data_IF_050301708720
#
_entry.id   IF_050301708720
#
_cell.length_a   1.000
_cell.length_b   1.000
_cell.length_c   1.000
_cell.angle_alpha   90.00
_cell.angle_beta   90.00
_cell.angle_gamma   90.00
#
_symmetry.space_group_name_H-M   'P 1'
#
loop_
_entity.id
_entity.type
_entity.pdbx_description
1 polymer ?
#
# COMPACT_ATOMS: atom_id res chain seq x y z
N UNK A 1 3.24 18.72 -11.04
CA UNK A 1 2.45 19.30 -10.62
C UNK A 1 3.16 19.46 -8.76
N UNK A 2 2.53 20.16 -8.13
CA UNK A 2 2.84 20.26 -7.12
C UNK A 2 1.80 20.71 -6.14
N UNK A 3 1.67 20.15 -4.53
CA UNK A 3 0.35 20.27 -3.70
C UNK A 3 0.39 20.56 -2.45
N UNK A 4 -0.07 20.79 -1.93
CA UNK A 4 0.05 21.01 -0.13
C UNK A 4 -1.28 20.63 -0.02
N UNK A 5 -1.06 19.91 1.01
CA UNK A 5 -2.45 19.55 1.54
C UNK A 5 -2.43 19.74 2.90
N UNK A 6 -3.54 20.22 3.58
CA UNK A 6 -3.66 20.38 5.53
C UNK A 6 -5.16 19.46 5.61
N UNK A 7 -4.65 18.91 6.41
CA UNK A 7 -6.39 18.16 7.49
C UNK A 7 -6.23 18.71 8.31
N UNK A 8 -8.15 18.70 9.03
CA UNK A 8 -8.21 18.97 10.55
C UNK A 8 -9.04 18.06 10.89
N UNK A 9 -9.08 17.68 12.23
CA UNK A 9 -9.72 16.61 12.93
C UNK A 9 -10.19 17.34 14.23
N UNK A 10 -11.35 17.49 14.27
CA UNK A 10 -11.68 17.63 15.56
C UNK A 10 -11.93 16.29 16.68
N UNK A 11 -11.12 16.19 17.91
CA UNK A 11 -11.47 15.12 18.40
C UNK A 11 -11.73 15.39 19.62
N UNK A 12 -11.15 16.22 20.35
CA UNK A 12 -11.03 16.95 21.88
C UNK A 12 -10.17 17.61 22.63
N UNK A 13 -10.59 18.33 23.88
CA UNK A 13 -9.29 18.89 24.48
C UNK A 13 -8.93 17.26 24.79
N UNK A 14 -7.30 16.82 25.32
CA UNK A 14 -6.50 15.84 26.02
C UNK A 14 -6.75 14.67 25.10
N UNK A 15 -7.07 14.77 24.21
CA UNK A 15 -7.38 12.93 23.52
C UNK A 15 -6.38 12.80 22.82
N UNK A 16 -5.83 11.53 22.43
CA UNK A 16 -4.64 10.57 22.22
C UNK A 16 -4.52 11.11 20.71
N UNK A 17 -3.09 11.65 19.96
CA UNK A 17 -3.04 11.39 18.60
C UNK A 17 -2.53 10.42 18.29
N UNK A 18 -2.28 9.82 17.16
CA UNK A 18 -1.53 8.68 16.71
C UNK A 18 -0.62 8.41 15.35
N UNK A 19 0.44 8.99 16.05
CA UNK A 19 1.60 9.47 14.45
C UNK A 19 2.10 7.56 14.21
N UNK A 20 3.11 7.44 13.41
CA UNK A 20 3.45 6.26 12.82
C UNK A 20 4.46 5.59 14.34
N UNK A 21 4.30 4.32 14.29
CA UNK A 21 5.71 3.53 15.12
C UNK A 21 6.92 3.08 14.33
N UNK A 22 7.75 3.40 15.67
CA UNK A 22 9.20 3.11 14.78
C UNK A 22 9.62 1.49 15.16
N UNK A 23 9.98 0.68 14.34
CA UNK A 23 10.13 -0.77 14.59
C UNK A 23 11.58 -0.52 15.07
N UNK A 24 12.42 -0.91 16.58
CA UNK A 24 13.69 -1.14 16.77
C UNK A 24 13.59 -2.67 16.80
N UNK A 25 14.56 -3.42 15.70
CA UNK A 25 14.93 -4.53 16.30
C UNK A 25 15.81 -5.04 17.18
N UNK A 26 16.94 -4.34 17.44
CA UNK A 26 17.82 -4.46 18.52
C UNK A 26 17.29 -4.04 19.96
N UNK A 27 16.61 -4.88 20.28
CA UNK A 27 15.85 -4.25 21.86
C UNK A 27 16.70 -5.13 23.39
N UNK A 28 17.54 -4.33 24.10
CA UNK A 28 18.05 -4.58 25.30
C UNK A 28 16.97 -5.22 26.09
N UNK A 29 16.86 -5.54 27.08
CA UNK A 29 16.05 -5.96 28.08
C UNK A 29 15.93 -4.82 28.92
N UNK A 30 14.51 -4.58 29.13
CA UNK A 30 14.05 -3.57 29.71
C UNK A 30 13.98 -2.37 29.29
N UNK A 31 14.37 -2.04 27.64
CA UNK A 31 13.99 -1.30 26.94
C UNK A 31 12.66 -0.72 26.55
N UNK A 32 12.32 0.69 26.41
CA UNK A 32 10.61 1.11 25.63
C UNK A 32 10.38 0.19 24.89
N UNK A 33 8.83 -0.17 25.01
CA UNK A 33 8.18 -1.14 24.19
C UNK A 33 7.65 -0.78 23.12
N UNK A 34 7.61 0.56 22.93
CA UNK A 34 6.98 2.00 21.91
C UNK A 34 7.89 2.69 22.02
N UNK A 35 8.10 2.85 20.30
CA UNK A 35 8.88 3.97 19.87
C UNK A 35 7.87 4.69 18.80
N UNK A 36 7.32 6.08 18.94
CA UNK A 36 6.75 6.71 17.90
C UNK A 36 7.86 7.89 16.74
N UNK A 37 7.11 7.83 15.61
CA UNK A 37 8.10 8.70 14.78
C UNK A 37 8.07 10.08 14.88
N UNK A 38 8.95 10.56 14.90
CA UNK A 38 8.68 12.60 14.69
C UNK A 38 9.95 12.81 13.95
N UNK A 39 9.67 14.27 13.37
CA UNK A 39 10.86 14.61 12.64
C UNK A 39 10.68 16.25 13.34
N UNK A 40 11.90 16.44 13.69
CA UNK A 40 12.69 17.67 14.25
C UNK A 40 11.85 17.92 15.57
N UNK A 41 11.63 16.66 16.50
CA UNK A 41 10.85 16.79 17.70
C UNK A 41 9.10 17.16 17.26
N UNK A 42 9.08 16.88 15.98
CA UNK A 42 7.52 17.05 16.03
C UNK A 42 6.56 15.55 15.11
N UNK A 43 5.57 14.98 15.95
CA UNK A 43 4.67 14.16 15.95
C UNK A 43 4.69 13.49 14.22
N UNK A 44 5.02 12.35 13.55
CA UNK A 44 5.14 12.44 12.01
C UNK A 44 4.07 11.13 11.89
N UNK A 45 3.42 11.15 10.75
CA UNK A 45 3.05 10.00 9.90
C UNK A 45 4.02 9.78 8.79
N UNK A 46 4.77 8.75 8.48
CA UNK A 46 5.74 8.16 7.84
C UNK A 46 5.11 8.70 6.38
N UNK A 47 5.60 9.13 5.40
CA UNK A 47 5.72 9.29 3.91
C UNK A 47 4.90 7.92 3.15
N UNK A 48 5.83 7.11 3.25
CA UNK A 48 5.18 5.95 2.72
C UNK A 48 3.79 5.72 3.33
N UNK A 49 3.35 5.55 4.81
CA UNK A 49 1.71 5.29 4.99
C UNK A 49 0.68 6.26 4.75
N UNK A 50 1.04 7.12 3.86
CA UNK A 50 0.39 8.36 3.71
C UNK A 50 -0.04 8.03 2.35
N UNK A 51 1.62 7.38 1.34
CA UNK A 51 1.18 6.67 -0.08
C UNK A 51 0.72 5.72 -0.24
N UNK A 52 0.62 4.87 0.54
CA UNK A 52 -0.29 3.70 1.21
C UNK A 52 -1.89 3.72 1.19
N UNK A 53 -1.89 5.30 2.15
CA UNK A 53 -3.66 5.20 1.13
C UNK A 53 -4.30 5.82 0.57
N UNK A 54 -3.31 7.03 -0.09
CA UNK A 54 -3.47 7.44 -1.69
C UNK A 54 -3.47 6.23 -2.43
N UNK A 55 -3.05 5.58 -2.84
CA UNK A 55 -3.31 4.28 -3.36
C UNK A 55 -4.41 3.51 -3.18
N UNK A 56 -4.99 3.49 -2.53
CA UNK A 56 -6.07 2.50 -1.80
C UNK A 56 -6.91 2.72 -2.86
N UNK A 57 -6.94 2.48 -3.59
CA UNK A 57 -7.59 2.52 -5.53
C UNK A 57 -8.07 1.16 -6.08
N UNK A 58 -7.41 0.25 -5.23
CA UNK A 58 -7.95 -1.35 -6.41
C UNK A 58 -9.03 -1.57 -5.59
N UNK A 59 -10.07 -1.61 -6.16
CA UNK A 59 -11.39 -1.98 -7.22
C UNK A 59 -11.84 -3.09 -7.38
N UNK A 60 -10.61 -3.71 -8.06
CA UNK A 60 -11.05 -4.68 -9.20
C UNK A 60 -10.11 -5.88 -9.32
N UNK A 61 -10.35 -6.30 -7.95
CA UNK A 61 -9.70 -7.81 -7.70
C UNK A 61 -11.17 -8.73 -7.25
N UNK A 62 -10.86 -9.84 -6.95
CA UNK A 62 -12.10 -10.76 -6.78
C UNK A 62 -11.93 -10.55 -5.06
N UNK A 63 -13.63 -10.12 -4.73
CA UNK A 63 -14.00 -9.72 -3.46
C UNK A 63 -13.87 -8.54 -3.41
N UNK A 64 -13.71 -7.48 -3.88
CA UNK A 64 -13.72 -5.53 -3.55
C UNK A 64 -15.23 -5.18 -3.36
N UNK A 65 -15.90 -6.21 -3.82
CA UNK A 65 -17.70 -5.87 -3.67
C UNK A 65 -17.79 -5.64 -2.04
N UNK A 66 -16.85 -6.85 -1.52
CA UNK A 66 -17.36 -7.27 0.05
C UNK A 66 -16.10 -6.12 1.04
N UNK A 67 -15.19 -6.37 0.69
CA UNK A 67 -14.22 -5.69 1.35
C UNK A 67 -13.65 -4.33 0.86
N UNK A 68 -14.39 -3.75 -0.08
CA UNK A 68 -13.88 -2.08 -0.14
C UNK A 68 -12.52 -2.37 -1.16
N UNK A 69 -12.10 -0.97 -1.46
CA UNK A 69 -10.83 -1.41 -1.94
C UNK A 69 -9.91 -1.37 -1.31
N UNK A 70 -8.44 -2.42 -2.05
CA UNK A 70 -7.22 -2.28 -1.49
C UNK A 70 -6.30 -1.14 -1.83
N UNK A 71 -4.94 -1.14 -1.12
CA UNK A 71 -3.70 -0.19 -1.55
C UNK A 71 -3.55 -1.69 -2.76
N UNK A 72 -3.02 -0.63 -3.78
CA UNK A 72 -2.35 -1.02 -5.41
C UNK A 72 -1.02 -2.40 -4.54
N UNK A 73 -0.96 -3.29 -4.81
CA UNK A 73 0.01 -4.23 -4.83
C UNK A 73 0.25 -5.22 -5.86
N UNK A 74 1.57 -5.42 -6.44
CA UNK A 74 1.68 -6.67 -7.15
C UNK A 74 0.29 -7.47 -6.74
N UNK A 75 0.49 -7.90 -5.49
CA UNK A 75 -0.23 -9.41 -5.24
C UNK A 75 -1.45 -8.91 -4.74
N UNK A 76 -1.74 -8.06 -4.39
CA UNK A 76 -3.42 -7.34 -3.98
C UNK A 76 -3.04 -7.90 -2.41
N UNK A 77 -1.61 -7.62 -1.92
CA UNK A 77 -1.27 -8.06 -0.38
C UNK A 77 -1.87 -7.02 0.70
N UNK A 78 -2.80 -7.60 1.53
CA UNK A 78 -3.06 -6.57 2.67
C UNK A 78 -2.45 -7.21 4.20
N UNK A 79 -1.69 -6.92 4.44
CA UNK A 79 -0.22 -7.56 5.44
C UNK A 79 -1.63 -7.59 7.06
N UNK A 80 -2.31 -6.62 7.22
CA UNK A 80 -3.04 -6.65 8.30
C UNK A 80 -4.20 -7.93 8.28
N UNK A 81 -4.84 -8.65 7.43
CA UNK A 81 -5.40 -9.64 7.05
C UNK A 81 -4.32 -11.05 6.48
N UNK A 82 -3.31 -10.83 6.19
CA UNK A 82 -2.58 -11.79 6.35
C UNK A 82 -2.60 -12.44 4.68
N UNK A 83 -3.61 -11.80 3.81
CA UNK A 83 -3.85 -12.25 2.80
C UNK A 83 -3.57 -11.59 1.44
N UNK A 84 -3.81 -12.56 0.53
CA UNK A 84 -2.79 -11.79 -1.40
C UNK A 84 -4.14 -12.05 -2.13
N UNK A 85 -4.97 -10.90 -2.33
CA UNK A 85 -6.13 -10.85 -3.04
C UNK A 85 -5.84 -11.18 -4.48
N UNK A 86 -5.04 -11.15 -5.21
CA UNK A 86 -4.29 -11.18 -6.89
C UNK A 86 -3.15 -12.68 -6.45
N UNK A 87 -4.06 -14.17 -6.39
CA UNK A 87 -2.82 -14.73 -5.87
C UNK A 87 -2.58 -14.98 -7.60
N UNK A 88 -1.27 -15.99 -7.76
CA UNK A 88 -0.57 -15.91 -9.17
C UNK A 88 -1.62 -17.01 -10.19
N UNK A 89 -2.07 -18.38 -9.10
CA UNK A 89 -2.94 -18.74 -9.73
C UNK A 89 -4.29 -18.56 -10.21
N UNK A 90 -4.75 -17.31 -10.29
CA UNK A 90 -5.96 -16.66 -10.64
C UNK A 90 -5.24 -15.66 -11.97
N UNK A 91 -3.70 -15.98 -12.15
CA UNK A 91 -3.50 -14.78 -13.49
C UNK A 91 -3.93 -13.31 -13.54
N UNK A 92 -4.11 -13.18 -12.57
CA UNK A 92 -4.90 -11.92 -12.05
C UNK A 92 -4.00 -10.89 -11.09
N UNK A 93 -2.64 -11.49 -10.96
CA UNK A 93 -1.47 -10.90 -10.32
C UNK A 93 -0.83 -9.98 -11.55
N UNK A 94 0.05 -8.54 -10.88
CA UNK A 94 0.71 -7.46 -12.33
C UNK A 94 1.48 -8.27 -12.73
N UNK A 95 2.55 -9.13 -13.03
CA UNK A 95 2.98 -10.09 -13.51
C UNK A 95 2.78 -10.84 -14.61
N UNK A 96 1.83 -11.33 -13.92
CA UNK A 96 1.44 -12.43 -15.61
C UNK A 96 0.23 -11.39 -16.51
N UNK A 97 -0.01 -10.24 -15.55
CA UNK A 97 -0.95 -9.52 -16.96
C UNK A 97 -0.14 -8.65 -17.74
N UNK A 98 1.02 -8.01 -17.30
CA UNK A 98 2.10 -7.37 -17.67
C UNK A 98 2.51 -8.17 -18.59
N UNK A 99 2.60 -9.37 -18.19
CA UNK A 99 3.65 -10.22 -19.90
C UNK A 99 2.33 -10.83 -20.48
N UNK A 100 1.40 -11.22 -20.24
CA UNK A 100 0.23 -11.67 -21.33
C UNK A 100 0.00 -10.22 -22.26
N UNK A 101 -0.22 -9.42 -21.48
CA UNK A 101 -0.43 -7.93 -22.45
C UNK A 101 0.92 -7.47 -23.64
N UNK A 102 1.66 -7.28 -22.43
CA UNK A 102 2.94 -6.97 -23.47
C UNK A 102 4.08 -7.70 -24.35
N UNK A 103 3.86 -9.23 -23.94
CA UNK A 103 4.77 -10.35 -24.65
C UNK A 103 3.53 -11.00 -25.65
N UNK A 104 2.21 -11.25 -25.26
CA UNK A 104 1.86 -12.19 -25.66
C UNK A 104 1.01 -11.21 -26.42
N UNK A 105 0.82 -10.38 -26.54
CA UNK A 105 -0.38 -9.27 -27.10
C UNK A 105 -1.62 -9.53 -26.29
N UNK A 106 -2.07 -9.65 -24.98
CA UNK A 106 -3.12 -10.47 -24.84
C UNK A 106 -3.66 -9.17 -23.75
N UNK A 107 -4.37 -8.60 -24.48
CA UNK A 107 -4.87 -7.04 -24.20
C UNK A 107 -5.96 -7.57 -22.78
N UNK A 108 -5.79 -7.34 -21.94
CA UNK A 108 -6.61 -7.59 -20.46
C UNK A 108 -7.79 -6.31 -20.14
N UNK A 109 -9.12 -7.05 -19.86
CA UNK A 109 -10.12 -6.23 -19.49
C UNK A 109 -9.54 -4.37 -19.19
N UNK A 110 -10.19 -3.25 -19.45
CA UNK A 110 -10.24 -2.23 -19.00
C UNK A 110 -9.46 -1.63 -17.57
N UNK A 111 -10.51 -2.49 -16.43
CA UNK A 111 -10.35 -2.12 -15.39
C UNK A 111 -9.05 -2.98 -14.64
N UNK A 112 -8.25 -3.94 -15.50
CA UNK A 112 -7.35 -4.68 -15.12
C UNK A 112 -5.89 -3.62 -15.63
N UNK A 113 -6.09 -3.16 -17.25
CA UNK A 113 -5.45 -2.06 -17.69
C UNK A 113 -5.03 -1.19 -16.37
N UNK A 114 -6.17 -0.47 -15.99
CA UNK A 114 -5.96 0.33 -14.23
C UNK A 114 -4.99 -0.30 -13.39
N UNK A 115 -5.36 -1.14 -13.02
CA UNK A 115 -4.67 -1.74 -11.82
C UNK A 115 -2.88 -2.49 -12.72
N UNK A 116 -2.69 -2.63 -13.90
CA UNK A 116 -1.23 -2.77 -14.07
C UNK A 116 -0.62 -1.20 -13.93
N UNK A 117 -1.32 -0.39 -14.78
CA UNK A 117 -1.19 1.32 -14.78
C UNK A 117 -0.73 1.96 -13.02
N UNK A 118 -1.69 1.56 -12.47
CA UNK A 118 -1.53 1.69 -11.11
C UNK A 118 -0.52 1.28 -10.37
N UNK A 119 -0.14 0.26 -10.92
CA UNK A 119 1.08 -0.27 -9.92
C UNK A 119 2.20 0.29 -10.75
N UNK A 120 2.36 0.71 -11.75
CA UNK A 120 3.28 1.08 -12.57
C UNK A 120 3.41 2.66 -11.73
N UNK A 121 2.80 3.40 -11.57
CA UNK A 121 2.28 4.50 -10.90
C UNK A 121 2.81 4.45 -9.54
N UNK A 122 2.97 3.40 -9.11
CA UNK A 122 3.29 3.27 -7.60
C UNK A 122 4.57 2.94 -7.61
N UNK A 123 5.08 2.10 -8.64
CA UNK A 123 6.57 1.85 -9.13
C UNK A 123 7.13 0.74 -8.19
N UNK A 124 8.26 0.55 -8.37
CA UNK A 124 8.78 -0.86 -7.47
C UNK A 124 10.24 -1.66 -8.58
N UNK A 125 10.58 -2.28 -8.04
CA UNK A 125 12.01 -3.41 -9.01
C UNK A 125 11.11 -4.40 -9.01
N UNK A 126 10.71 -4.48 -10.79
CA UNK A 126 9.98 -5.44 -11.07
C UNK A 126 10.96 -6.23 -12.30
N UNK A 127 12.13 -6.84 -11.25
CA UNK A 127 12.81 -8.03 -12.17
C UNK A 127 12.41 -9.12 -12.09
N UNK A 128 13.21 -10.38 -12.70
CA UNK A 128 13.46 -11.32 -11.97
C UNK A 128 14.25 -11.46 -10.78
N UNK A 129 13.47 -11.66 -10.08
CA UNK A 129 14.46 -12.04 -8.36
C UNK A 129 15.20 -13.44 -8.93
N UNK A 130 16.14 -13.44 -8.83
CA UNK A 130 16.96 -14.77 -9.35
C UNK A 130 17.02 -15.62 -7.64
#
# INVERSE_FOLDING_TARGET
MLLQVTAFVRIGAGQEVFPSQELILDRGRGDKSKTLYHVSNIAGIHSQKIGNALRTIDTWYEGADEMGPIAVEPYGSVTTQGKAYRQPKQKLDFYNLLDNWIIKDQTPPVEQQHFVIATLVRGGVFGEAG
#
